data_IF_968107415845
#
_entry.id   IF_968107415845
#
_cell.length_a   1.000
_cell.length_b   1.000
_cell.length_c   1.000
_cell.angle_alpha   90.00
_cell.angle_beta   90.00
_cell.angle_gamma   90.00
#
_symmetry.space_group_name_H-M   'P 1'
#
loop_
_entity.id
_entity.type
_entity.pdbx_description
1 polymer ?
#
# COMPACT_ATOMS: atom_id res chain seq x y z
N UNK A 1 10.06 -12.39 10.82
CA UNK A 1 10.61 -13.49 11.77
C UNK A 1 10.99 -14.54 10.47
N UNK A 2 10.08 -15.12 10.45
CA UNK A 2 10.52 -16.40 9.35
C UNK A 2 11.48 -15.91 8.24
N UNK A 3 10.68 -14.98 7.51
CA UNK A 3 11.70 -14.34 6.04
C UNK A 3 12.91 -13.71 6.55
N UNK A 4 13.33 -12.83 7.86
CA UNK A 4 14.66 -12.67 8.17
C UNK A 4 15.73 -13.78 8.30
N UNK A 5 15.20 -15.15 8.60
CA UNK A 5 15.78 -16.10 9.45
C UNK A 5 16.25 -17.12 7.65
N UNK A 6 14.70 -17.36 6.95
CA UNK A 6 15.21 -18.38 5.83
C UNK A 6 15.18 -17.34 4.45
N UNK A 7 15.27 -16.14 4.28
CA UNK A 7 15.59 -15.14 3.93
C UNK A 7 14.73 -15.79 1.96
N UNK A 8 13.57 -16.22 2.00
CA UNK A 8 13.41 -17.18 0.89
C UNK A 8 13.02 -15.66 -0.02
N UNK A 9 12.15 -14.73 0.18
CA UNK A 9 12.38 -13.66 -0.63
C UNK A 9 13.42 -13.31 -1.16
N UNK A 10 14.63 -12.96 -0.86
CA UNK A 10 15.69 -12.44 -1.09
C UNK A 10 16.47 -14.02 -2.37
N UNK A 11 16.15 -14.90 -1.79
CA UNK A 11 16.45 -15.84 -2.82
C UNK A 11 15.81 -15.81 -4.04
N UNK A 12 14.72 -15.51 -3.62
CA UNK A 12 13.34 -15.09 -5.21
C UNK A 12 13.75 -14.30 -5.88
N UNK A 13 14.34 -12.91 -5.39
CA UNK A 13 14.46 -11.62 -5.85
C UNK A 13 16.24 -12.21 -6.81
N UNK A 14 16.87 -12.93 -6.25
CA UNK A 14 18.16 -13.01 -6.73
C UNK A 14 17.76 -14.17 -8.07
N UNK A 15 16.80 -14.79 -8.45
CA UNK A 15 16.55 -15.40 -9.52
C UNK A 15 15.97 -14.68 -10.08
N UNK A 16 14.97 -13.92 -9.91
CA UNK A 16 14.42 -12.78 -10.80
C UNK A 16 15.02 -12.23 -11.61
N UNK A 17 16.67 -11.77 -10.77
CA UNK A 17 17.62 -10.53 -11.22
C UNK A 17 18.40 -11.69 -12.06
N UNK A 18 18.73 -12.80 -11.94
CA UNK A 18 19.18 -13.46 -12.60
C UNK A 18 18.93 -13.92 -14.13
N UNK A 19 17.65 -13.58 -14.39
CA UNK A 19 16.82 -14.27 -15.13
C UNK A 19 16.45 -13.12 -16.59
N UNK A 20 16.97 -11.80 -15.77
CA UNK A 20 16.31 -10.40 -16.00
C UNK A 20 14.48 -10.08 -16.33
N UNK A 21 14.03 -11.14 -15.41
CA UNK A 21 12.65 -10.81 -15.22
C UNK A 21 12.51 -9.45 -14.49
N UNK A 22 11.22 -8.69 -14.95
CA UNK A 22 10.85 -7.30 -14.09
C UNK A 22 10.11 -8.09 -12.81
N UNK A 23 10.34 -6.71 -12.40
CA UNK A 23 9.22 -7.17 -10.41
C UNK A 23 8.24 -6.15 -10.47
N UNK A 24 7.37 -6.85 -9.82
CA UNK A 24 6.29 -5.64 -9.10
C UNK A 24 6.16 -6.44 -7.58
N UNK A 25 6.71 -5.89 -6.70
CA UNK A 25 6.59 -6.67 -5.08
C UNK A 25 5.55 -5.39 -4.33
N UNK A 26 4.63 -6.18 -4.07
CA UNK A 26 3.55 -6.07 -3.20
C UNK A 26 4.49 -6.15 -1.47
N UNK A 27 4.30 -4.94 -0.61
CA UNK A 27 5.01 -4.92 0.86
C UNK A 27 4.27 -4.06 1.52
N UNK A 28 4.13 -4.17 3.20
CA UNK A 28 3.74 -3.44 3.97
C UNK A 28 5.02 -3.19 5.13
N UNK A 29 6.45 -4.20 4.48
CA UNK A 29 7.06 -3.78 5.44
C UNK A 29 8.13 -3.26 5.17
N UNK A 30 9.32 -2.91 6.08
CA UNK A 30 10.76 -2.39 5.33
C UNK A 30 11.67 -3.06 5.32
N UNK A 31 11.75 -4.67 5.77
CA UNK A 31 12.18 -5.43 5.54
C UNK A 31 12.65 -5.81 3.95
N UNK A 32 11.72 -4.87 3.20
CA UNK A 32 12.12 -4.76 1.70
C UNK A 32 13.50 -3.54 1.76
N UNK A 33 13.98 -3.23 2.17
CA UNK A 33 15.06 -2.10 2.38
C UNK A 33 16.85 -3.45 2.42
N UNK A 34 16.40 -4.55 3.22
CA UNK A 34 17.25 -5.33 3.23
C UNK A 34 17.98 -5.68 1.95
N UNK A 35 16.93 -5.81 0.68
CA UNK A 35 17.03 -6.65 -0.51
C UNK A 35 16.98 -5.05 -1.47
N UNK A 36 17.33 -3.96 -0.86
CA UNK A 36 17.27 -2.88 -1.81
C UNK A 36 18.56 -3.00 -3.22
N UNK A 37 19.59 -3.65 -2.81
CA UNK A 37 20.39 -3.83 -3.79
C UNK A 37 20.49 -4.68 -4.59
N UNK A 38 19.55 -5.70 -4.47
CA UNK A 38 19.30 -6.37 -5.90
C UNK A 38 17.78 -5.82 -6.22
N UNK A 39 16.67 -5.48 -5.74
CA UNK A 39 15.45 -4.56 -6.33
C UNK A 39 16.10 -3.46 -7.40
N UNK A 40 17.44 -2.93 -6.78
CA UNK A 40 18.15 -1.73 -7.78
C UNK A 40 19.25 -2.29 -8.94
N UNK A 41 19.71 -3.88 -8.55
CA UNK A 41 19.91 -4.32 -9.97
C UNK A 41 18.93 -4.74 -10.89
N UNK A 42 17.69 -5.30 -10.69
CA UNK A 42 16.52 -5.84 -11.33
C UNK A 42 15.48 -4.30 -11.80
N UNK A 43 16.06 -3.25 -11.37
CA UNK A 43 15.51 -2.03 -12.00
C UNK A 43 16.68 -1.62 -13.21
N UNK A 44 17.50 -1.80 -12.58
CA UNK A 44 18.52 -1.36 -14.02
C UNK A 44 18.35 -2.17 -15.32
N UNK A 45 17.86 -3.56 -15.06
CA UNK A 45 18.28 -4.14 -16.00
C UNK A 45 16.99 -4.55 -16.74
N UNK A 46 15.67 -4.25 -16.16
CA UNK A 46 14.53 -4.28 -16.76
C UNK A 46 13.50 -3.36 -15.62
N UNK A 47 12.72 -4.04 -14.87
CA UNK A 47 12.05 -2.54 -14.40
C UNK A 47 11.62 -3.08 -13.10
N UNK A 48 11.75 -2.37 -12.14
CA UNK A 48 11.52 -2.83 -10.44
C UNK A 48 10.37 -1.48 -10.25
N UNK A 49 9.14 -2.35 -9.63
CA UNK A 49 7.85 -1.27 -8.96
C UNK A 49 7.65 -2.15 -7.62
N UNK A 50 7.67 -1.27 -6.82
CA UNK A 50 7.33 -1.61 -5.27
C UNK A 50 6.43 -1.17 -4.96
N UNK A 51 5.03 -1.77 -4.69
CA UNK A 51 3.63 -1.16 -4.20
C UNK A 51 3.67 -1.17 -2.43
N UNK A 52 4.17 0.10 -2.09
CA UNK A 52 3.32 -0.29 -0.58
C UNK A 52 2.12 0.21 -0.15
N UNK A 53 1.02 -0.48 0.64
CA UNK A 53 0.34 -0.44 1.05
C UNK A 53 0.44 1.08 2.65
N UNK A 54 -0.65 1.53 2.39
CA UNK A 54 -0.50 2.34 3.19
C UNK A 54 -1.88 2.59 4.30
N UNK A 55 -2.64 2.60 5.26
CA UNK A 55 -3.89 2.84 5.76
C UNK A 55 -4.14 3.99 6.50
N UNK A 56 -3.19 4.27 7.19
CA UNK A 56 -3.01 5.31 8.15
C UNK A 56 -1.82 5.60 8.45
N UNK A 57 -1.25 7.34 8.64
CA UNK A 57 -0.24 8.15 8.96
C UNK A 57 -0.33 7.94 10.44
N UNK A 58 -1.09 7.41 11.17
CA UNK A 58 -0.79 7.60 13.35
C UNK A 58 -0.37 6.03 13.08
N UNK A 59 1.18 5.99 13.52
CA UNK A 59 1.72 4.88 14.25
C UNK A 59 1.46 4.36 15.05
N UNK A 60 0.52 5.19 16.32
CA UNK A 60 -0.19 4.10 17.64
C UNK A 60 -1.22 3.47 16.74
N UNK A 61 -2.24 4.41 15.80
CA UNK A 61 -3.34 3.36 15.10
C UNK A 61 -3.42 2.20 14.31
N UNK A 62 -2.07 2.42 13.23
CA UNK A 62 -1.35 1.51 12.46
C UNK A 62 -1.59 0.14 13.51
N UNK A 63 -0.42 0.06 14.56
CA UNK A 63 -0.11 -0.78 15.32
C UNK A 63 -1.54 -1.54 16.13
N UNK A 64 -2.36 -0.65 16.06
CA UNK A 64 -3.91 -0.97 16.44
C UNK A 64 -4.57 -2.20 15.85
N UNK A 65 -4.27 -1.74 14.71
CA UNK A 65 -5.21 -2.29 13.27
C UNK A 65 -3.92 -3.41 12.79
N UNK A 66 -2.75 -3.31 12.57
CA UNK A 66 -2.33 -4.09 11.73
C UNK A 66 -0.73 -4.36 12.80
N UNK A 67 -0.81 -5.07 13.79
CA UNK A 67 0.06 -4.88 14.83
C UNK A 67 1.41 -5.58 14.49
N UNK A 68 1.84 -6.55 13.27
CA UNK A 68 3.00 -7.04 12.81
C UNK A 68 3.39 -6.50 11.16
N UNK A 69 3.07 -5.34 11.46
CA UNK A 69 3.81 -4.90 10.10
C UNK A 69 4.37 -3.46 10.95
N UNK A 70 5.43 -3.32 9.51
CA UNK A 70 6.44 -1.75 10.02
C UNK A 70 5.36 -0.47 9.86
N UNK A 71 5.54 0.29 10.48
CA UNK A 71 5.19 1.66 10.96
C UNK A 71 4.73 2.58 9.71
N UNK A 72 3.77 3.30 9.49
CA UNK A 72 3.61 4.08 8.48
C UNK A 72 4.73 5.34 8.50
N UNK A 73 5.11 5.54 9.57
CA UNK A 73 6.43 6.53 9.76
C UNK A 73 7.90 5.63 8.81
N UNK A 74 8.06 4.44 8.92
CA UNK A 74 9.16 3.73 8.46
C UNK A 74 8.58 3.18 7.36
N UNK A 75 7.44 3.60 6.76
CA UNK A 75 7.19 2.95 5.01
C UNK A 75 7.46 3.87 4.36
N UNK A 76 7.30 5.62 5.02
CA UNK A 76 7.62 6.41 4.23
C UNK A 76 9.30 6.63 4.08
N UNK A 77 10.19 6.23 5.31
CA UNK A 77 11.35 6.14 5.27
C UNK A 77 11.45 4.92 4.18
N UNK A 78 11.07 3.66 4.15
CA UNK A 78 11.50 2.65 2.90
C UNK A 78 10.65 3.53 1.44
N UNK A 79 9.59 4.20 1.38
CA UNK A 79 9.66 4.74 0.30
C UNK A 79 10.41 5.77 -0.70
N UNK A 80 10.83 6.53 0.72
CA UNK A 80 12.25 7.75 0.25
C UNK A 80 13.02 7.03 -0.46
N UNK A 81 13.44 6.07 0.39
CA UNK A 81 15.27 5.19 -0.19
C UNK A 81 14.68 4.89 -1.52
N UNK A 82 13.85 4.20 -1.78
CA UNK A 82 13.84 3.39 -3.14
C UNK A 82 13.47 4.42 -4.27
N UNK A 83 12.37 5.18 -3.84
CA UNK A 83 12.86 6.52 -5.02
C UNK A 83 13.85 7.05 -4.89
N UNK A 84 14.37 7.47 -3.73
CA UNK A 84 15.90 8.20 -3.94
C UNK A 84 17.31 7.08 -5.17
N UNK A 85 16.91 5.80 -5.12
CA UNK A 85 17.19 4.60 -6.21
C UNK A 85 16.85 4.89 -7.44
N UNK A 86 15.65 5.37 -7.65
CA UNK A 86 15.15 5.62 -9.29
C UNK A 86 14.19 4.55 -9.21
N UNK A 87 13.91 3.23 -8.31
CA UNK A 87 12.82 2.82 -8.18
C UNK A 87 11.11 3.22 -7.76
N UNK A 88 10.83 2.54 -9.39
CA UNK A 88 9.31 3.18 -9.13
C UNK A 88 8.71 2.36 -7.70
N UNK A 89 8.20 3.75 -6.55
CA UNK A 89 6.92 3.46 -6.29
C UNK A 89 5.83 3.65 -6.30
N UNK A 90 4.66 2.87 -5.81
CA UNK A 90 3.03 3.31 -5.86
C UNK A 90 2.51 3.03 -4.87
N UNK A 91 1.72 3.72 -4.37
CA UNK A 91 1.52 3.79 -2.77
C UNK A 91 -0.16 3.23 -3.53
N UNK A 92 -0.40 1.83 -2.63
CA UNK A 92 -2.15 1.26 -2.10
C UNK A 92 -2.72 1.93 -0.87
N UNK A 93 -3.69 2.74 -0.97
CA UNK A 93 -4.26 3.50 0.26
C UNK A 93 -5.43 2.33 0.27
N UNK A 94 -5.29 1.31 1.63
CA UNK A 94 -6.04 0.31 2.00
C UNK A 94 -5.51 -0.39 3.21
N UNK A 95 -6.58 -0.67 3.96
CA UNK A 95 -8.05 -0.53 4.04
C UNK A 95 -8.28 0.94 4.28
N UNK A 96 -9.28 1.13 3.84
CA UNK A 96 -9.56 2.46 4.63
C UNK A 96 -10.84 2.36 5.27
N UNK A 97 -11.01 2.12 6.36
CA UNK A 97 -12.26 1.40 7.31
C UNK A 97 -12.97 2.48 7.93
N UNK A 98 -14.37 2.69 7.61
CA UNK A 98 -15.33 3.53 8.23
C UNK A 98 -15.23 4.04 9.76
N UNK A 99 -15.29 5.10 10.00
CA UNK A 99 -15.27 5.61 11.44
C UNK A 99 -13.53 5.45 12.13
N UNK A 100 -12.87 4.82 11.60
CA UNK A 100 -11.17 4.03 11.87
C UNK A 100 -9.88 5.11 11.40
N UNK A 101 -9.89 5.45 10.10
CA UNK A 101 -8.90 6.02 9.55
C UNK A 101 -9.92 6.67 8.15
N UNK A 102 -11.09 7.05 8.06
CA UNK A 102 -11.52 7.63 6.98
C UNK A 102 -11.99 9.04 6.98
N UNK A 103 -11.00 9.22 7.92
CA UNK A 103 -10.94 10.96 8.01
C UNK A 103 -10.35 11.67 7.29
N UNK A 104 -10.72 12.93 6.35
CA UNK A 104 -10.21 13.18 5.66
C UNK A 104 -8.43 14.08 5.97
N UNK A 105 -8.45 14.14 7.28
CA UNK A 105 -7.22 14.59 8.09
C UNK A 105 -5.98 13.61 7.82
N UNK A 106 -6.51 11.98 8.28
CA UNK A 106 -5.92 11.17 7.83
C UNK A 106 -5.23 11.09 6.33
N UNK A 107 -6.39 11.22 5.60
CA UNK A 107 -5.97 10.80 4.02
C UNK A 107 -4.83 12.21 3.59
N UNK A 108 -5.12 13.24 3.94
CA UNK A 108 -4.20 14.33 3.50
C UNK A 108 -2.62 13.99 3.84
N UNK A 109 -2.54 13.48 4.98
CA UNK A 109 -1.13 12.95 5.57
C UNK A 109 -1.04 11.90 4.42
N UNK A 110 -1.65 10.91 4.71
CA UNK A 110 -0.98 9.68 3.50
C UNK A 110 -0.33 10.32 2.55
N UNK A 111 -1.38 11.31 2.03
CA UNK A 111 -1.34 11.79 0.33
C UNK A 111 0.48 12.85 0.78
N UNK A 112 0.10 13.61 1.74
CA UNK A 112 1.60 14.07 2.25
C UNK A 112 3.04 13.22 2.11
N UNK A 113 2.38 12.06 2.63
CA UNK A 113 3.45 10.99 2.93
C UNK A 113 4.33 10.79 1.20
N UNK A 114 3.20 10.76 0.38
CA UNK A 114 3.33 10.21 -1.02
C UNK A 114 3.63 11.16 -1.39
N UNK A 115 3.91 12.31 -1.63
CA UNK A 115 4.46 13.50 -1.82
C UNK A 115 6.09 13.87 -1.97
N UNK A 116 6.43 13.32 -0.41
CA UNK A 116 7.36 13.44 0.44
C UNK A 116 8.63 12.59 -0.25
N UNK A 117 7.70 11.10 -0.48
CA UNK A 117 8.27 10.09 -1.02
C UNK A 117 8.42 10.31 -2.65
N UNK A 118 7.86 11.30 -3.29
CA UNK A 118 7.86 11.23 -4.51
C UNK A 118 7.70 10.05 -5.32
N UNK A 119 6.41 9.63 -4.88
CA UNK A 119 5.85 8.55 -5.54
C UNK A 119 5.33 8.76 -6.83
N UNK A 120 5.28 7.77 -7.62
CA UNK A 120 4.89 7.68 -9.55
C UNK A 120 3.23 7.76 -9.13
N UNK A 121 2.46 6.95 -8.25
CA UNK A 121 0.93 6.76 -8.32
C UNK A 121 0.60 6.37 -7.03
N UNK A 122 -0.58 6.47 -7.12
CA UNK A 122 -1.62 5.95 -5.63
C UNK A 122 -2.52 5.15 -6.56
N UNK A 123 -3.31 3.75 -5.90
CA UNK A 123 -3.60 2.87 -6.25
C UNK A 123 -4.86 2.76 -4.74
N UNK A 124 -6.48 3.09 -5.10
CA UNK A 124 -7.50 2.87 -4.47
C UNK A 124 -8.43 1.62 -4.67
N UNK A 125 -8.05 0.97 -5.90
CA UNK A 125 -8.95 -0.33 -6.38
C UNK A 125 -9.51 -1.08 -5.27
N UNK A 126 -8.49 -1.25 -4.07
CA UNK A 126 -8.93 -2.15 -2.56
C UNK A 126 -9.50 -1.30 -1.27
N UNK A 127 -9.81 0.22 -1.31
CA UNK A 127 -9.38 0.99 -0.37
C UNK A 127 -10.47 0.51 0.40
N UNK A 128 -11.88 0.12 0.03
CA UNK A 128 -12.96 0.33 0.68
C UNK A 128 -12.61 -1.72 0.77
N UNK A 129 -12.94 -1.83 1.82
CA UNK A 129 -13.03 -3.55 2.33
C UNK A 129 -13.60 -4.49 1.45
N UNK A 130 -13.64 -5.57 1.52
CA UNK A 130 -14.94 -6.57 0.68
C UNK A 130 -15.23 -7.66 1.64
N UNK A 131 -15.80 -8.12 2.75
CA UNK A 131 -16.03 -8.84 3.30
C UNK A 131 -17.06 -10.15 3.16
N UNK A 132 -15.89 -11.08 2.66
CA UNK A 132 -16.26 -12.35 1.95
C UNK A 132 -17.03 -13.94 3.09
N UNK A 133 -17.65 -14.26 2.92
CA UNK A 133 -17.82 -15.64 3.64
C UNK A 133 -16.25 -16.01 4.13
N UNK A 134 -16.45 -16.54 5.58
CA UNK A 134 -15.44 -16.46 6.29
C UNK A 134 -14.36 -15.29 6.68
N UNK A 135 -14.51 -14.32 5.89
CA UNK A 135 -13.45 -13.39 6.47
C UNK A 135 -14.36 -12.07 7.37
N UNK A 136 -15.97 -12.09 7.22
CA UNK A 136 -16.85 -11.51 7.90
C UNK A 136 -16.28 -11.55 9.58
N UNK A 137 -16.72 -12.86 9.72
CA UNK A 137 -16.72 -13.59 11.16
C UNK A 137 -15.53 -12.86 11.70
N UNK A 138 -14.19 -13.05 11.01
CA UNK A 138 -13.10 -12.73 11.66
C UNK A 138 -13.04 -11.25 11.73
N UNK A 139 -13.52 -10.24 10.80
CA UNK A 139 -13.41 -9.27 10.60
C UNK A 139 -14.02 -8.41 11.88
N UNK A 140 -15.51 -9.02 12.06
CA UNK A 140 -16.22 -8.65 13.04
C UNK A 140 -15.97 -9.05 15.03
N UNK A 141 -15.13 -10.04 14.68
CA UNK A 141 -13.93 -10.83 16.29
C UNK A 141 -12.75 -9.39 16.18
N UNK A 142 -12.28 -9.15 15.50
CA UNK A 142 -11.27 -8.42 15.83
C UNK A 142 -11.56 -6.54 16.02
N UNK A 143 -12.62 -6.22 15.16
CA UNK A 143 -13.24 -5.38 15.28
C UNK A 143 -13.86 -5.29 17.35
N UNK A 144 -14.68 -6.08 17.18
CA UNK A 144 -15.03 -6.41 18.89
C UNK A 144 -14.39 -6.44 19.60
N UNK A 145 -12.77 -6.77 19.11
CA UNK A 145 -11.73 -6.77 20.39
C UNK A 145 -10.89 -5.42 20.26
N UNK A 146 -10.46 -4.97 19.13
CA UNK A 146 -9.71 -3.67 18.69
C UNK A 146 -10.42 -2.77 19.01
N UNK A 147 -11.77 -2.24 18.79
CA UNK A 147 -12.61 -1.08 18.56
C UNK A 147 -14.12 -1.64 19.04
N UNK A 148 -13.90 -1.74 20.31
CA UNK A 148 -15.19 -1.90 20.52
C UNK A 148 -16.59 -0.62 21.09
N UNK A 149 -15.89 0.63 20.55
CA UNK A 149 -16.96 1.62 21.24
C UNK A 149 -17.56 1.51 19.79
N UNK A 150 -16.88 1.25 18.55
CA UNK A 150 -17.59 1.55 17.48
C UNK A 150 -18.27 0.26 16.74
N UNK A 151 -18.14 -1.17 17.88
CA UNK A 151 -19.19 -2.30 17.18
C UNK A 151 -20.37 -1.94 16.78
N UNK A 152 -21.31 -1.75 17.42
CA UNK A 152 -22.18 -1.79 17.56
C UNK A 152 -22.88 -0.98 16.12
N UNK A 153 -22.00 0.17 15.56
CA UNK A 153 -22.48 1.60 15.02
C UNK A 153 -22.08 0.65 13.53
N UNK A 154 -20.86 -0.21 13.60
CA UNK A 154 -20.65 -1.29 12.08
C UNK A 154 -21.86 -1.95 12.38
N UNK A 155 -22.36 -2.99 13.56
CA UNK A 155 -23.52 -3.70 13.11
C UNK A 155 -24.87 -3.22 12.41
N UNK A 156 -25.42 -1.91 12.74
CA UNK A 156 -26.11 -0.98 12.49
C UNK A 156 -25.98 -0.49 11.20
N UNK A 157 -24.91 0.20 10.68
CA UNK A 157 -24.51 0.84 9.30
C UNK A 157 -24.35 -0.62 8.50
N UNK A 158 -23.91 -1.53 8.49
CA UNK A 158 -23.47 -2.25 7.50
C UNK A 158 -23.59 -3.71 7.50
N UNK A 159 -24.04 -4.05 8.46
CA UNK A 159 -24.86 -5.19 8.80
C UNK A 159 -24.35 -6.72 7.89
N UNK A 160 -25.21 -6.87 6.97
CA UNK A 160 -24.75 -8.06 5.80
C UNK A 160 -24.19 -7.40 4.53
N UNK A 161 -24.19 -6.03 4.58
CA UNK A 161 -23.23 -5.66 3.72
C UNK A 161 -22.18 -6.11 3.00
N UNK A 162 -21.96 -6.45 1.74
CA UNK A 162 -20.20 -7.06 1.49
C UNK A 162 -19.13 -6.27 1.31
N UNK A 163 -19.13 -4.91 1.29
CA UNK A 163 -18.56 -3.93 0.70
C UNK A 163 -18.95 -2.96 1.99
N UNK A 164 -17.97 -2.60 2.91
CA UNK A 164 -17.34 -1.39 4.09
C UNK A 164 -17.29 -0.11 3.08
N UNK A 165 -17.79 0.35 2.83
CA UNK A 165 -18.00 1.58 1.88
C UNK A 165 -18.00 3.11 2.65
N UNK A 166 -17.14 3.51 2.99
CA UNK A 166 -17.18 5.15 4.05
C UNK A 166 -18.07 6.11 3.28
N UNK A 167 -18.99 6.57 4.27
CA UNK A 167 -19.98 7.75 3.93
C UNK A 167 -18.81 9.20 3.33
N UNK A 168 -17.51 9.33 3.53
CA UNK A 168 -16.83 10.33 2.98
C UNK A 168 -16.31 9.31 2.11
N UNK A 169 -16.39 8.41 1.55
CA UNK A 169 -15.71 7.99 -0.01
C UNK A 169 -15.47 9.28 -1.16
N UNK A 170 -16.65 9.80 -1.47
CA UNK A 170 -16.51 10.80 -2.29
C UNK A 170 -15.88 11.82 -2.21
N UNK A 171 -15.69 12.73 -1.08
CA UNK A 171 -14.95 13.53 -0.33
C UNK A 171 -13.19 12.84 -0.66
N UNK A 172 -13.02 12.15 0.07
CA UNK A 172 -11.64 11.23 -0.04
C UNK A 172 -11.25 11.10 -1.51
N UNK A 173 -12.20 10.15 -2.38
CA UNK A 173 -11.58 10.46 -4.06
C UNK A 173 -11.92 11.26 -4.46
N UNK A 174 -12.44 12.96 -3.90
CA UNK A 174 -11.65 14.35 -4.71
C UNK A 174 -10.87 14.40 -4.06
N UNK A 175 -10.65 14.62 -2.89
CA UNK A 175 -8.97 14.90 -2.23
C UNK A 175 -7.57 14.24 -2.65
N UNK A 176 -7.91 13.08 -2.64
CA UNK A 176 -7.28 11.99 -3.97
C UNK A 176 -6.61 12.82 -5.39
N UNK A 177 -8.00 13.13 -6.05
CA UNK A 177 -8.00 13.43 -6.96
C UNK A 177 -6.99 15.03 -7.05
N UNK A 178 -7.66 15.72 -6.20
CA UNK A 178 -7.29 17.31 -6.66
C UNK A 178 -5.38 16.94 -6.30
N UNK A 179 -5.15 16.25 -5.45
CA UNK A 179 -3.47 16.50 -4.69
C UNK A 179 -2.84 16.20 -6.07
N UNK A 180 -2.93 14.43 -6.62
CA UNK A 180 -2.51 13.86 -7.74
C UNK A 180 -2.37 15.43 -8.58
N UNK A 181 -3.18 15.41 -9.32
CA UNK A 181 -3.60 16.35 -10.61
C UNK A 181 -2.17 17.60 -9.93
N UNK A 182 -2.69 17.88 -8.79
CA UNK A 182 -1.37 19.06 -8.16
C UNK A 182 -0.37 18.68 -8.49
N UNK A 183 0.30 17.49 -7.69
CA UNK A 183 1.88 17.02 -7.99
C UNK A 183 1.98 16.20 -8.74
N UNK A 184 1.38 15.87 -9.87
CA UNK A 184 1.68 15.30 -11.37
C UNK A 184 1.53 13.87 -11.02
N UNK A 185 1.03 13.01 -9.52
CA UNK A 185 1.18 11.84 -9.26
C UNK A 185 0.39 10.93 -9.98
N UNK A 186 0.38 9.86 -10.93
CA UNK A 186 -1.01 9.07 -11.78
C UNK A 186 -1.76 8.43 -10.77
N UNK A 187 -3.38 8.66 -10.72
CA UNK A 187 -3.91 7.79 -9.96
C UNK A 187 -4.83 6.94 -10.70
N UNK A 188 -4.96 6.89 -12.55
CA UNK A 188 -5.81 6.42 -12.97
C UNK A 188 -5.47 4.72 -12.82
N UNK A 189 -6.29 4.21 -11.75
CA UNK A 189 -5.96 2.89 -11.86
C UNK A 189 -5.70 1.56 -13.26
N UNK A 190 -6.55 2.35 -14.58
CA UNK A 190 -6.16 1.13 -15.76
C UNK A 190 -4.18 1.52 -16.22
N UNK A 191 -3.97 2.75 -15.89
CA UNK A 191 -2.96 3.54 -16.60
C UNK A 191 -1.70 2.40 -15.34
N UNK A 192 -1.89 2.79 -14.22
CA UNK A 192 -1.48 2.32 -13.01
C UNK A 192 -0.91 0.55 -13.50
N UNK A 193 -2.34 0.42 -13.56
CA UNK A 193 -2.10 -1.47 -13.73
C UNK A 193 -1.32 -1.52 -15.40
N UNK A 194 -1.90 -1.27 -16.52
CA UNK A 194 -1.22 -1.54 -17.70
C UNK A 194 0.67 -0.85 -17.24
N UNK A 195 0.88 0.03 -16.87
CA UNK A 195 2.24 0.49 -16.17
C UNK A 195 3.00 -0.86 -15.72
N UNK A 196 2.44 -1.82 -14.51
CA UNK A 196 2.90 -2.77 -14.16
C UNK A 196 2.98 -3.47 -14.31
N UNK A 197 2.69 -3.96 -16.26
CA UNK A 197 2.52 -4.99 -16.76
C UNK A 197 3.48 -4.66 -18.26
N UNK A 198 3.99 -3.58 -18.52
CA UNK A 198 4.57 -3.33 -19.46
C UNK A 198 5.97 -3.18 -19.12
N UNK A 199 6.47 -3.75 -19.61
CA UNK A 199 7.77 -3.98 -19.22
C UNK A 199 8.92 -3.48 -21.26
N UNK A 200 9.83 -2.26 -21.14
CA UNK A 200 10.55 -2.05 -21.92
C UNK A 200 11.66 -2.43 -22.16
N UNK A 201 12.15 -3.59 -23.08
CA UNK A 201 13.19 -4.01 -23.13
C UNK A 201 13.98 -2.81 -23.13
N UNK A 202 14.91 -2.86 -22.27
CA UNK A 202 16.17 -2.20 -22.46
C UNK A 202 17.18 -3.10 -23.16
N UNK A 203 17.17 -2.05 -24.45
CA UNK A 203 18.56 -2.45 -25.13
C UNK A 203 19.83 -2.66 -24.51
N UNK A 204 20.34 -3.63 -24.33
CA UNK A 204 21.43 -3.77 -24.15
C UNK A 204 22.48 -3.05 -24.53
N UNK A 205 23.23 -1.86 -24.57
CA UNK A 205 24.17 -1.18 -25.50
C UNK A 205 25.66 -1.43 -24.88
#
# INVERSE_FOLDING_TARGET
PLEEELQLVRRCLNQIERFDFGLVLYTHSTLALRDIDILDKINRKTKCIVIVRLSTSDDALAKQMEADTSLPSERLMLMKKLTARGITVIVRLAPILPFINDSLENIQELLSYCEQANVYGILTDKMCPVLREGNRERFYQQLYKKFPDIYDRYEEVYGDEKTLKTENYDAIMTCIRETCEAHGIQYDKEELLRFTREYKNKTIG
#
